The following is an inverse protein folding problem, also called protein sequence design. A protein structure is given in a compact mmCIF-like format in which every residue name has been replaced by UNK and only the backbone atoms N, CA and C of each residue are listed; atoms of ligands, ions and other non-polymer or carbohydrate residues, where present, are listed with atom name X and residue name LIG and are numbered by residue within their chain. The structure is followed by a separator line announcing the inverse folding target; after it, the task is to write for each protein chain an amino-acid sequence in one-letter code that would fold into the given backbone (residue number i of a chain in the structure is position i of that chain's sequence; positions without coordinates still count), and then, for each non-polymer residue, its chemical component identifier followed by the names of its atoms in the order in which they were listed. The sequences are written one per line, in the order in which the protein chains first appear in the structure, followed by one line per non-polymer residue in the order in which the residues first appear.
data_IF_518991014840
#
_entry.id   IF_518991014840
#
_cell.length_a   1.000
_cell.length_b   1.000
_cell.length_c   1.000
_cell.angle_alpha   90.00
_cell.angle_beta   90.00
_cell.angle_gamma   90.00
#
_symmetry.space_group_name_H-M   'P 1'
#
loop_
_entity.id
_entity.type
_entity.pdbx_description
1 polymer ?
#
# COMPACT_ATOMS: atom_id res chain seq x y z
N UNK A 1 27.81 1.38 -26.17
CA UNK A 1 27.84 2.95 -25.58
C UNK A 1 26.29 2.96 -25.48
N UNK A 2 24.92 2.02 -26.26
CA UNK A 2 23.91 2.72 -25.09
C UNK A 2 23.53 1.81 -24.22
N UNK A 3 24.07 0.68 -24.07
CA UNK A 3 23.70 -0.31 -22.81
C UNK A 3 24.65 0.27 -21.60
N UNK A 4 25.67 1.36 -21.42
CA UNK A 4 26.07 2.16 -20.70
C UNK A 4 24.92 3.30 -20.10
N UNK A 5 23.95 3.94 -20.97
CA UNK A 5 22.95 4.62 -20.46
C UNK A 5 21.82 4.21 -19.54
N UNK A 6 21.23 2.91 -20.23
CA UNK A 6 19.91 2.12 -19.43
C UNK A 6 20.43 1.77 -17.87
N UNK A 7 21.81 1.54 -18.05
CA UNK A 7 22.22 1.02 -16.55
C UNK A 7 23.25 2.53 -15.58
N UNK A 8 22.29 3.71 -16.47
CA UNK A 8 22.47 5.10 -15.56
C UNK A 8 21.58 5.05 -14.60
N UNK A 9 22.00 5.32 -13.07
CA UNK A 9 20.41 5.74 -12.29
C UNK A 9 19.69 6.54 -12.66
N UNK A 10 20.09 7.73 -13.11
CA UNK A 10 19.15 9.09 -13.36
C UNK A 10 18.22 8.24 -14.60
N UNK A 11 18.34 7.13 -15.43
CA UNK A 11 17.32 6.63 -16.31
C UNK A 11 16.06 6.38 -15.79
N UNK A 12 16.35 5.09 -14.82
CA UNK A 12 15.32 4.64 -13.61
C UNK A 12 14.62 6.16 -12.86
N UNK A 13 15.47 6.95 -12.15
CA UNK A 13 14.98 7.89 -11.77
C UNK A 13 13.93 8.56 -12.70
N UNK A 14 14.19 9.24 -14.10
CA UNK A 14 13.87 10.18 -15.12
C UNK A 14 12.67 9.77 -15.54
N UNK A 15 12.56 8.50 -15.70
CA UNK A 15 11.58 7.56 -16.21
C UNK A 15 10.38 7.56 -15.54
N UNK A 16 10.44 7.32 -14.53
CA UNK A 16 9.37 7.00 -13.04
C UNK A 16 8.99 8.70 -12.84
N UNK A 17 10.00 9.69 -13.29
CA UNK A 17 9.03 11.34 -12.80
C UNK A 17 8.07 11.50 -13.62
N UNK A 18 8.88 10.99 -15.04
CA UNK A 18 8.30 11.85 -16.57
C UNK A 18 7.29 10.97 -16.45
N UNK A 19 6.84 9.53 -16.13
CA UNK A 19 5.78 8.70 -15.93
C UNK A 19 4.48 9.27 -15.35
N UNK A 20 4.87 9.18 -13.95
CA UNK A 20 4.10 10.13 -13.04
C UNK A 20 3.42 11.43 -13.20
N UNK A 21 4.50 12.59 -13.78
CA UNK A 21 3.77 13.78 -14.48
C UNK A 21 2.93 13.63 -15.37
N UNK A 22 3.18 12.80 -16.68
CA UNK A 22 1.91 12.12 -17.35
C UNK A 22 1.11 11.87 -16.60
N UNK A 23 0.51 10.95 -15.46
CA UNK A 23 -0.12 10.05 -14.97
C UNK A 23 -0.82 11.47 -14.00
N UNK A 24 -0.18 12.31 -13.66
CA UNK A 24 -1.48 13.55 -13.37
C UNK A 24 -1.90 14.40 -14.32
N UNK A 25 -1.20 15.02 -15.66
CA UNK A 25 -1.58 15.49 -16.38
C UNK A 25 -2.75 14.87 -16.96
N UNK A 26 -3.27 14.03 -16.62
CA UNK A 26 -4.21 12.66 -17.45
C UNK A 26 -5.31 13.12 -16.46
N UNK A 27 -4.95 12.56 -15.14
CA UNK A 27 -5.79 12.48 -13.95
C UNK A 27 -6.36 14.24 -14.18
N UNK A 28 -5.72 15.21 -14.23
CA UNK A 28 -6.26 16.45 -13.96
C UNK A 28 -7.44 16.89 -14.90
N UNK A 29 -6.86 16.17 -15.81
CA UNK A 29 -7.98 16.07 -18.00
C UNK A 29 -9.42 15.26 -17.16
N UNK A 30 -9.26 14.11 -16.82
CA UNK A 30 -10.07 13.31 -16.47
C UNK A 30 -9.92 12.36 -15.41
N UNK A 31 -10.58 12.72 -14.12
CA UNK A 31 -10.80 12.32 -12.84
C UNK A 31 -11.33 11.57 -12.87
N UNK A 32 -10.69 10.23 -12.95
CA UNK A 32 -11.27 8.79 -12.89
C UNK A 32 -10.40 7.84 -11.89
N UNK A 33 -10.74 6.80 -11.02
CA UNK A 33 -10.37 5.71 -10.38
C UNK A 33 -9.01 5.51 -11.34
N UNK A 34 -9.35 4.88 -12.44
CA UNK A 34 -8.81 4.11 -13.33
C UNK A 34 -7.61 5.18 -14.17
N UNK A 35 -7.88 6.45 -13.96
CA UNK A 35 -6.31 7.20 -14.18
C UNK A 35 -5.69 7.66 -13.30
N UNK A 36 -5.89 7.48 -11.92
CA UNK A 36 -4.96 7.97 -10.62
C UNK A 36 -3.31 7.74 -11.56
N UNK A 37 -2.71 9.05 -11.35
CA UNK A 37 -1.30 9.03 -11.02
C UNK A 37 -0.59 7.71 -11.02
N UNK A 38 0.00 7.18 -10.14
CA UNK A 38 -0.17 6.10 -9.92
C UNK A 38 -0.11 5.07 -10.78
N UNK A 39 -1.38 4.52 -11.10
CA UNK A 39 -1.61 3.41 -12.02
C UNK A 39 -1.32 4.08 -13.36
N UNK A 40 -1.62 5.22 -14.05
CA UNK A 40 -0.71 5.35 -15.17
C UNK A 40 0.69 5.34 -15.28
N UNK A 41 1.02 6.11 -14.35
CA UNK A 41 2.90 5.47 -14.38
C UNK A 41 3.17 4.81 -14.71
N UNK A 42 2.67 3.60 -13.60
CA UNK A 42 2.77 2.06 -13.22
C UNK A 42 2.46 1.27 -14.84
N UNK A 43 1.67 1.80 -15.42
CA UNK A 43 1.45 1.03 -16.64
C UNK A 43 2.13 1.63 -18.24
N UNK A 44 2.36 3.05 -18.27
CA UNK A 44 3.59 3.49 -18.79
C UNK A 44 5.06 3.12 -18.56
N UNK A 45 5.38 2.85 -17.87
CA UNK A 45 7.07 2.41 -16.98
C UNK A 45 6.86 1.15 -17.96
N UNK A 46 5.46 -0.27 -17.75
CA UNK A 46 5.71 -1.45 -17.63
C UNK A 46 6.14 -1.08 -19.70
N UNK A 47 5.12 -0.61 -19.98
CA UNK A 47 4.72 -0.45 -21.66
C UNK A 47 6.32 -0.06 -21.89
N UNK A 48 6.54 1.08 -21.65
CA UNK A 48 8.11 1.81 -22.04
C UNK A 48 9.27 0.39 -21.75
N UNK A 49 8.79 -0.08 -21.11
CA UNK A 49 10.15 -1.24 -20.57
C UNK A 49 9.90 -2.37 -21.37
N UNK A 50 8.38 -2.66 -21.97
CA UNK A 50 8.19 -4.20 -22.85
C UNK A 50 8.13 -3.35 -24.16
N UNK A 51 8.59 -2.47 -24.58
CA UNK A 51 8.13 -1.71 -26.18
C UNK A 51 9.98 -1.87 -26.20
N UNK A 52 10.63 -1.25 -25.51
CA UNK A 52 12.06 -1.12 -25.69
C UNK A 52 12.96 -2.34 -25.23
N UNK A 53 12.72 -3.32 -24.94
CA UNK A 53 13.42 -4.29 -24.24
C UNK A 53 14.46 -4.18 -23.28
N UNK A 54 14.18 -3.31 -22.46
CA UNK A 54 14.96 -2.95 -21.54
C UNK A 54 14.69 -3.83 -20.37
N UNK A 55 15.52 -4.51 -19.67
CA UNK A 55 15.29 -5.16 -18.60
C UNK A 55 14.93 -4.67 -17.47
N UNK A 56 14.25 -5.29 -16.71
CA UNK A 56 13.79 -4.52 -15.11
C UNK A 56 15.04 -4.08 -14.43
N UNK A 57 15.85 -5.13 -14.74
CA UNK A 57 17.06 -4.70 -13.80
C UNK A 57 17.69 -3.10 -13.73
N UNK A 58 18.40 -3.33 -15.02
CA UNK A 58 18.25 -1.78 -15.49
C UNK A 58 17.83 -0.44 -15.12
N UNK A 59 16.16 -0.66 -15.15
CA UNK A 59 15.60 0.37 -14.75
C UNK A 59 15.57 0.82 -13.49
N UNK A 60 15.80 -0.68 -12.41
CA UNK A 60 15.56 -0.79 -11.37
C UNK A 60 16.64 -0.33 -10.31
N UNK A 61 17.77 0.06 -11.54
CA UNK A 61 19.49 0.91 -10.74
C UNK A 61 18.35 1.97 -10.41
N UNK A 62 17.78 2.84 -11.21
CA UNK A 62 17.28 3.97 -10.68
C UNK A 62 16.01 3.85 -10.01
N UNK A 63 15.46 2.97 -9.97
CA UNK A 63 14.40 2.90 -9.26
C UNK A 63 14.64 2.54 -7.91
N UNK A 64 15.60 1.92 -7.38
CA UNK A 64 16.63 1.85 -5.87
C UNK A 64 16.51 3.04 -5.16
N UNK A 65 16.87 4.00 -6.17
CA UNK A 65 16.83 5.59 -5.34
C UNK A 65 15.86 5.88 -4.85
N UNK A 66 14.52 5.84 -5.67
CA UNK A 66 13.31 6.47 -5.43
C UNK A 66 12.69 5.37 -4.12
N UNK A 67 13.02 3.88 -3.93
CA UNK A 67 12.61 3.25 -2.91
C UNK A 67 13.36 3.52 -1.76
N UNK A 68 14.61 3.99 -1.62
CA UNK A 68 15.38 4.29 -0.60
C UNK A 68 14.63 5.68 0.11
N UNK A 69 13.82 6.96 -0.73
CA UNK A 69 13.16 7.49 -0.18
C UNK A 69 11.77 7.13 0.94
N UNK A 70 11.62 5.83 0.73
CA UNK A 70 10.52 5.57 1.21
C UNK A 70 10.53 5.41 2.46
N UNK A 71 11.52 5.39 3.26
CA UNK A 71 11.73 5.56 4.58
C UNK A 71 11.87 6.90 5.49
N UNK A 72 12.73 8.05 4.77
CA UNK A 72 12.67 9.06 5.11
C UNK A 72 10.72 9.90 4.54
N UNK A 73 10.07 9.45 3.53
CA UNK A 73 9.16 9.73 3.92
C UNK A 73 7.95 9.29 4.56
N UNK A 74 8.15 8.45 5.00
CA UNK A 74 7.33 7.32 6.23
C UNK A 74 7.78 8.69 7.79
N UNK A 75 9.15 8.95 7.88
CA UNK A 75 9.23 9.64 8.63
C UNK A 75 8.31 11.01 8.96
N UNK A 76 8.10 11.88 7.92
CA UNK A 76 7.93 12.94 7.48
C UNK A 76 5.87 12.76 7.70
N UNK A 77 5.77 11.44 7.81
CA UNK A 77 4.21 10.91 7.67
C UNK A 77 4.21 11.54 9.30
N UNK A 78 4.87 11.82 10.13
CA UNK A 78 4.65 12.13 11.77
C UNK A 78 4.76 13.38 11.86
N UNK A 79 4.78 14.40 10.89
CA UNK A 79 4.45 15.61 10.73
C UNK A 79 3.26 16.41 11.12
N UNK A 80 2.58 15.87 10.05
CA UNK A 80 0.55 16.03 9.92
C UNK A 80 0.43 14.81 11.51
N UNK A 81 0.78 13.49 11.78
CA UNK A 81 0.48 13.26 12.58
C UNK A 81 0.49 13.88 14.28
N UNK A 82 1.42 15.01 14.05
CA UNK A 82 1.78 15.28 15.48
C UNK A 82 1.19 16.79 15.61
N UNK A 83 0.49 17.05 14.56
CA UNK A 83 -0.41 18.16 14.19
C UNK A 83 -1.61 18.16 14.47
N UNK A 84 -2.11 16.61 14.38
CA UNK A 84 -3.59 15.96 14.42
C UNK A 84 -3.77 14.68 15.88
N UNK A 85 -2.45 15.59 17.12
CA UNK A 85 -2.07 14.78 18.01
C UNK A 85 -3.17 14.81 18.80
N UNK A 86 -4.24 15.83 18.98
CA UNK A 86 -5.24 15.94 19.76
C UNK A 86 -6.54 15.04 19.45
N UNK A 87 -6.56 14.89 18.13
CA UNK A 87 -7.99 14.40 17.54
C UNK A 87 -7.55 13.20 17.71
N UNK A 88 -6.26 12.43 17.91
CA UNK A 88 -5.51 11.38 17.91
C UNK A 88 -6.19 10.93 19.42
N UNK A 89 -5.88 11.43 20.11
CA UNK A 89 -5.85 11.20 21.49
C UNK A 89 -7.67 11.14 22.23
N UNK A 90 -8.34 12.14 21.22
CA UNK A 90 -10.06 12.49 21.60
C UNK A 90 -10.48 10.93 20.96
N UNK A 91 -10.27 10.17 19.29
CA UNK A 91 -10.89 9.21 19.09
C UNK A 91 -9.82 7.70 19.43
N UNK A 92 -8.93 8.22 20.12
CA UNK A 92 -7.86 6.46 20.49
C UNK A 92 -8.82 5.57 20.78
N UNK A 93 -9.43 5.44 21.31
CA UNK A 93 -10.70 4.42 21.15
C UNK A 93 -11.19 3.50 19.84
N UNK A 94 -11.74 3.95 19.40
CA UNK A 94 -12.32 4.13 18.34
C UNK A 94 -11.70 3.74 17.22
N UNK A 95 -10.21 4.52 16.81
CA UNK A 95 -9.05 4.24 16.35
C UNK A 95 -8.38 2.67 16.56
N UNK A 96 -8.13 2.47 17.76
CA UNK A 96 -7.69 1.13 18.32
C UNK A 96 -8.43 0.02 17.81
N UNK A 97 -10.17 0.43 18.21
CA UNK A 97 -10.84 -0.95 18.18
C UNK A 97 -11.29 -0.70 16.55
N UNK A 98 -10.99 0.09 15.67
CA UNK A 98 -11.65 -0.25 14.45
C UNK A 98 -10.67 -0.87 13.47
N UNK A 99 -9.20 -0.25 13.61
CA UNK A 99 -7.57 -0.82 13.48
C UNK A 99 -7.77 -2.45 14.04
N UNK A 100 -8.21 -2.94 14.74
CA UNK A 100 -8.01 -3.91 15.37
C UNK A 100 -9.40 -5.23 14.84
N UNK A 101 -10.11 -4.85 14.58
CA UNK A 101 -11.41 -5.01 13.55
C UNK A 101 -10.97 -4.93 12.11
N UNK A 102 -10.87 -4.62 11.69
CA UNK A 102 -10.37 -4.38 10.37
C UNK A 102 -9.03 -5.40 10.34
N UNK A 103 -8.23 -5.58 10.63
CA UNK A 103 -6.98 -6.93 10.98
C UNK A 103 -7.71 -8.02 11.12
N UNK A 104 -8.66 -7.99 11.83
CA UNK A 104 -9.80 -9.48 12.59
C UNK A 104 -10.34 -9.62 11.56
N UNK A 105 -11.10 -8.86 10.71
CA UNK A 105 -11.66 -9.41 9.60
C UNK A 105 -10.86 -9.23 8.63
N UNK A 106 -10.19 -8.59 7.84
CA UNK A 106 -9.34 -8.72 6.42
C UNK A 106 -8.75 -10.18 6.99
N UNK A 107 -7.83 -10.84 8.29
CA UNK A 107 -7.11 -11.77 7.94
C UNK A 107 -8.25 -13.26 8.12
N UNK A 108 -9.12 -13.06 8.77
CA UNK A 108 -10.45 -14.35 9.03
C UNK A 108 -10.67 -14.72 7.10
N UNK A 109 -11.44 -13.19 6.95
CA UNK A 109 -11.66 -13.13 5.78
C UNK A 109 -11.21 -13.86 4.50
N UNK A 110 -9.48 -13.94 4.50
CA UNK A 110 -8.52 -14.33 3.83
C UNK A 110 -8.48 -15.67 4.07
N UNK A 111 -8.20 -16.32 5.27
CA UNK A 111 -8.30 -17.36 5.61
C UNK A 111 -9.25 -17.95 5.12
N UNK A 112 -10.53 -17.98 5.48
CA UNK A 112 -11.31 -18.53 4.78
C UNK A 112 -11.67 -18.40 3.48
N UNK A 113 -11.54 -17.36 2.54
CA UNK A 113 -11.10 -17.63 1.28
C UNK A 113 -10.05 -18.70 1.03
N UNK A 114 -8.74 -18.83 1.63
CA UNK A 114 -7.97 -19.67 0.98
C UNK A 114 -8.01 -21.01 1.53
N UNK A 115 -9.07 -21.09 2.26
CA UNK A 115 -9.67 -22.63 2.72
C UNK A 115 -10.56 -22.91 1.76
N UNK A 116 -12.01 -22.47 1.35
CA UNK A 116 -12.63 -22.60 -0.02
C UNK A 116 -11.83 -22.76 -0.87
N UNK A 117 -10.67 -21.98 -1.75
CA UNK A 117 -10.23 -22.35 -2.47
C UNK A 117 -9.25 -23.31 -2.94
N UNK A 118 -9.00 -24.03 -1.04
CA UNK A 118 -8.06 -25.12 -1.25
C UNK A 118 -6.91 -24.74 -1.56
N UNK A 119 -6.47 -23.39 -1.11
CA UNK A 119 -5.20 -22.93 -1.33
C UNK A 119 -4.32 -23.66 -0.16
N UNK A 120 -2.48 -24.05 -0.31
CA UNK A 120 -1.56 -24.25 0.77
C UNK A 120 -1.18 -23.26 1.53
N UNK A 121 -1.53 -24.25 2.63
CA UNK A 121 -0.96 -23.30 3.72
C UNK A 121 0.33 -22.29 3.90
N UNK A 122 1.28 -22.29 2.91
CA UNK A 122 2.25 -21.41 2.25
C UNK A 122 1.92 -19.95 1.75
N UNK A 123 0.91 -20.53 0.78
CA UNK A 123 0.46 -19.39 -0.20
C UNK A 123 -0.55 -18.99 0.45
N UNK A 124 -1.86 -19.36 1.65
CA UNK A 124 -2.58 -18.45 2.37
C UNK A 124 -1.58 -17.34 2.84
N UNK A 125 -0.68 -17.80 3.77
CA UNK A 125 0.19 -17.33 4.57
C UNK A 125 0.19 -15.96 4.08
N UNK A 126 1.01 -16.12 3.12
CA UNK A 126 1.65 -14.86 1.98
C UNK A 126 0.38 -13.82 1.49
N UNK A 127 -0.80 -14.34 1.61
CA UNK A 127 -1.86 -13.17 1.50
C UNK A 127 -2.32 -12.53 2.56
N UNK A 128 -2.20 -13.29 3.82
CA UNK A 128 -2.32 -12.11 5.27
C UNK A 128 -1.65 -10.75 5.17
N UNK A 129 -0.65 -10.84 5.18
CA UNK A 129 -0.46 -9.12 5.37
C UNK A 129 -0.46 -8.50 4.30
N UNK A 130 -0.93 -8.20 3.70
CA UNK A 130 -1.36 -7.78 2.22
C UNK A 130 -1.73 -6.29 2.60
N UNK A 131 -1.97 -5.92 3.51
CA UNK A 131 -2.61 -4.66 4.04
C UNK A 131 -1.55 -4.00 4.81
N UNK A 132 -0.31 -4.34 4.89
CA UNK A 132 0.61 -3.40 5.97
C UNK A 132 2.28 -3.00 4.94
N UNK A 133 2.81 -2.71 5.03
CA UNK A 133 4.17 -1.64 4.60
C UNK A 133 4.92 -3.11 3.86
N UNK A 134 5.56 -2.88 2.89
CA UNK A 134 6.28 -4.75 2.13
C UNK A 134 6.77 -4.49 3.58
N UNK A 135 8.04 -4.02 4.57
CA UNK A 135 8.91 -4.69 5.25
C UNK A 135 8.27 -5.41 6.30
N UNK A 136 7.35 -4.96 6.81
CA UNK A 136 6.42 -5.52 7.93
C UNK A 136 5.90 -6.89 7.03
N UNK A 137 5.05 -6.42 6.04
CA UNK A 137 4.77 -7.82 5.14
C UNK A 137 5.78 -8.96 4.89
N UNK A 138 6.80 -8.85 4.83
CA UNK A 138 7.62 -9.75 4.39
C UNK A 138 8.34 -10.11 5.95
N UNK A 139 8.81 -9.43 6.58
CA UNK A 139 9.29 -9.94 8.41
C UNK A 139 8.05 -11.00 8.79
N UNK A 140 6.73 -10.73 8.43
CA UNK A 140 5.06 -11.61 9.30
C UNK A 140 5.61 -12.89 8.17
N UNK A 141 5.71 -12.72 6.95
CA UNK A 141 5.81 -13.79 5.84
C UNK A 141 7.21 -14.82 6.53
N UNK A 142 7.62 -14.18 6.13
CA UNK A 142 9.01 -15.01 6.87
C UNK A 142 9.14 -16.10 7.86
N UNK A 143 8.85 -15.22 9.12
CA UNK A 143 8.74 -15.80 10.56
C UNK A 143 7.58 -16.96 9.88
N UNK A 144 6.26 -17.34 9.24
CA UNK A 144 5.25 -17.83 9.22
C UNK A 144 5.66 -18.58 7.82
N UNK A 145 6.80 -18.88 7.24
CA UNK A 145 7.67 -19.65 6.13
C UNK A 145 6.50 -19.88 4.96
N UNK A 146 5.92 -18.27 4.32
CA UNK A 146 5.38 -18.11 3.47
C UNK A 146 6.23 -17.80 2.08
N UNK A 147 5.62 -17.52 1.32
CA UNK A 147 6.61 -17.33 0.09
C UNK A 147 6.57 -15.69 -0.22
N UNK A 148 7.88 -14.91 0.27
CA UNK A 148 7.76 -13.41 0.35
C UNK A 148 7.46 -12.79 -1.28
N UNK A 149 8.00 -13.24 -2.08
CA UNK A 149 7.71 -12.79 -3.56
C UNK A 149 6.12 -13.04 -3.54
N UNK A 150 5.52 -13.80 -3.22
CA UNK A 150 3.97 -13.60 -3.26
C UNK A 150 3.50 -12.18 -2.50
N UNK A 151 4.00 -12.22 -1.21
CA UNK A 151 3.90 -11.26 -0.27
C UNK A 151 4.14 -9.78 -0.96
N UNK A 152 4.95 -9.33 -1.40
CA UNK A 152 5.31 -8.58 -2.49
C UNK A 152 4.56 -8.12 -3.46
N UNK A 153 4.04 -8.95 -4.15
CA UNK A 153 3.02 -8.60 -5.40
C UNK A 153 1.81 -8.71 -5.02
N UNK A 154 1.45 -9.00 -3.65
CA UNK A 154 -0.13 -8.29 -3.20
C UNK A 154 -0.24 -7.49 -1.90
N UNK A 155 1.22 -7.08 -1.68
CA UNK A 155 0.80 -6.04 -1.08
C UNK A 155 0.72 -4.55 -2.08
N UNK A 156 2.02 -4.87 -3.06
CA UNK A 156 1.51 -3.67 -3.92
C UNK A 156 0.66 -3.49 -4.89
N UNK A 157 -0.17 -4.93 -5.41
CA UNK A 157 -1.36 -5.08 -5.86
C UNK A 157 -2.58 -3.88 -4.95
N UNK A 158 -2.75 -4.75 -3.30
CA UNK A 158 -3.82 -4.01 -2.91
C UNK A 158 -3.33 -2.61 -2.51
N UNK A 159 -2.48 -1.97 -2.39
CA UNK A 159 -1.90 -0.52 -2.26
C UNK A 159 -2.64 0.05 -3.68
N UNK A 160 -2.58 -0.30 -4.76
CA UNK A 160 -2.62 0.07 -5.78
C UNK A 160 -4.34 0.21 -5.84
N UNK A 161 -4.83 -0.75 -5.62
CA UNK A 161 -6.32 -1.16 -5.90
C UNK A 161 -7.26 -0.11 -4.58
N UNK A 162 -6.53 0.02 -3.78
CA UNK A 162 -6.93 0.85 -2.69
C UNK A 162 -7.16 2.38 -3.11
N UNK A 163 -5.77 2.83 -3.74
CA UNK A 163 -5.84 4.00 -4.40
C UNK A 163 -6.86 4.10 -5.31
N UNK A 164 -7.06 2.72 -6.17
CA UNK A 164 -8.09 3.10 -7.55
C UNK A 164 -9.37 3.44 -7.18
N UNK A 165 -10.23 2.29 -6.12
CA UNK A 165 -11.49 1.93 -5.52
C UNK A 165 -11.56 2.34 -4.66
N UNK A 166 -10.61 2.21 -3.32
CA UNK A 166 -11.03 2.83 -1.70
C UNK A 166 -12.24 4.14 -2.51
N UNK A 167 -11.27 5.27 -2.40
CA UNK A 167 -12.21 6.66 -2.61
C UNK A 167 -13.68 6.49 -3.42
N UNK A 168 -14.23 5.65 -4.42
CA UNK A 168 -15.64 4.76 -5.06
C UNK A 168 -16.41 4.60 -3.82
N UNK A 169 -15.45 3.51 -3.22
CA UNK A 169 -16.39 2.75 -2.12
C UNK A 169 -16.49 3.87 -0.83
N UNK A 170 -15.64 4.37 -0.25
CA UNK A 170 -16.31 5.44 1.07
C UNK A 170 -17.22 6.65 0.30
N UNK A 171 -17.19 6.74 -0.72
CA UNK A 171 -18.10 7.87 -1.22
C UNK A 171 -19.47 7.12 -1.23
N UNK A 172 -19.35 5.62 -2.24
CA UNK A 172 -20.91 4.91 -2.06
C UNK A 172 -21.40 4.58 -0.45
N UNK A 173 -20.66 4.72 0.36
CA UNK A 173 -20.59 4.15 1.55
C UNK A 173 -21.21 5.30 2.38
N UNK A 174 -20.92 6.98 1.41
CA UNK A 174 -21.19 8.50 2.28
C UNK A 174 -20.25 8.55 3.16
N UNK A 175 -18.81 8.13 3.49
CA UNK A 175 -18.19 7.98 4.27
C UNK A 175 -17.49 9.63 4.16
N UNK A 176 -18.14 10.45 4.98
CA UNK A 176 -17.25 12.00 4.85
C UNK A 176 -16.43 12.12 6.15
N UNK A 177 -16.73 11.84 7.06
CA UNK A 177 -15.53 12.00 8.60
C UNK A 177 -13.55 11.47 8.14
N UNK A 178 -13.02 12.38 7.96
CA UNK A 178 -11.23 12.72 7.68
C UNK A 178 -10.68 11.46 8.48
N UNK A 179 -11.04 11.70 9.69
CA UNK A 179 -10.36 10.66 10.41
C UNK A 179 -10.89 8.71 9.95
N UNK A 180 -12.11 8.70 9.36
CA UNK A 180 -12.19 7.65 9.18
C UNK A 180 -11.96 6.74 8.03
N UNK A 181 -12.19 8.45 7.08
CA UNK A 181 -11.52 7.95 5.36
C UNK A 181 -9.71 7.88 5.68
N UNK A 182 -8.81 8.79 6.36
CA UNK A 182 -7.99 8.19 6.76
C UNK A 182 -7.94 6.69 7.29
N UNK A 183 -7.72 6.24 8.54
CA UNK A 183 -8.27 5.14 9.01
C UNK A 183 -8.38 4.21 7.97
N UNK A 184 -9.36 3.81 7.05
CA UNK A 184 -9.97 2.92 6.06
C UNK A 184 -8.35 2.95 4.69
N UNK A 185 -8.38 4.06 4.14
CA UNK A 185 -7.52 3.75 3.06
C UNK A 185 -6.26 3.84 3.90
N UNK A 186 -5.41 3.97 4.75
CA UNK A 186 -4.25 3.75 5.50
C UNK A 186 -3.53 2.69 5.94
N UNK A 187 -5.30 2.00 6.43
CA UNK A 187 -5.31 0.54 7.05
C UNK A 187 -5.50 -0.46 5.93
N UNK A 188 -5.88 0.08 5.07
CA UNK A 188 -5.83 -0.74 4.00
C UNK A 188 -4.77 -1.13 2.05
N UNK A 189 -4.98 0.35 2.03
CA UNK A 189 -3.97 0.37 1.39
C UNK A 189 -2.38 1.24 2.03
N UNK A 190 -1.79 0.76 2.76
CA UNK A 190 -0.70 1.33 3.34
C UNK A 190 -0.15 2.90 3.10
N UNK A 191 0.57 3.10 2.81
CA UNK A 191 1.77 4.09 2.38
C UNK A 191 0.58 4.43 0.97
N UNK A 192 0.87 4.34 0.33
CA UNK A 192 -0.23 4.29 -1.13
C UNK A 192 -1.47 4.27 -0.82
N UNK A 193 -2.54 4.03 -0.25
CA UNK A 193 -3.36 4.31 0.43
C UNK A 193 -3.14 5.62 1.17
N UNK A 194 -2.26 5.98 2.44
CA UNK A 194 -2.49 7.22 2.84
C UNK A 194 -2.05 8.45 1.89
N UNK A 195 -1.17 8.08 0.84
CA UNK A 195 -0.63 9.53 0.08
C UNK A 195 -2.41 9.40 -0.65
N UNK A 196 -3.42 8.73 -0.65
CA UNK A 196 -4.89 9.06 -1.37
C UNK A 196 -5.52 9.27 -0.33
N UNK A 197 -5.10 9.57 0.83
CA UNK A 197 -5.71 9.91 2.07
C UNK A 197 -5.78 11.64 2.13
N UNK A 198 -4.82 11.70 1.85
CA UNK A 198 -3.70 13.13 1.51
C UNK A 198 -4.48 14.38 0.60
N UNK A 199 -5.47 13.80 -0.10
CA UNK A 199 -6.24 14.50 -1.31
C UNK A 199 -7.82 14.20 -0.54
N UNK A 200 -7.91 14.30 0.54
CA UNK A 200 -9.35 14.20 1.69
C UNK A 200 -8.68 15.32 2.52
N UNK A 201 -7.81 15.93 2.79
CA UNK A 201 -7.49 16.79 3.70
C UNK A 201 -5.80 16.33 4.30
N UNK A 202 -5.46 17.02 5.15
CA UNK A 202 -3.93 17.15 5.91
C UNK A 202 -4.33 15.90 7.56
N UNK A 203 -5.62 15.92 7.65
CA UNK A 203 -5.91 14.98 9.16
C UNK A 203 -6.75 13.61 8.24
N UNK A 204 -6.92 13.41 7.40
CA UNK A 204 -7.02 11.99 6.50
C UNK A 204 -6.01 11.80 6.34
N UNK A 205 -4.78 12.53 5.88
CA UNK A 205 -3.42 11.83 5.39
C UNK A 205 -2.78 11.22 7.07
N UNK A 206 -2.78 12.45 7.75
CA UNK A 206 -2.22 11.66 9.32
C UNK A 206 -2.60 10.41 9.64
N UNK A 207 -4.01 10.11 9.77
CA UNK A 207 -4.64 8.81 10.22
C UNK A 207 -4.47 8.01 9.40
N UNK A 208 -4.29 8.17 8.19
CA UNK A 208 -3.51 7.09 7.20
C UNK A 208 -2.30 6.42 7.57
N UNK A 209 -1.64 7.72 7.94
CA UNK A 209 -0.15 7.48 8.62
C UNK A 209 -0.46 6.70 10.37
N UNK A 210 -0.97 7.23 10.83
CA UNK A 210 -1.49 6.17 12.17
C UNK A 210 -2.00 4.94 12.13
N UNK A 211 -2.44 5.08 10.83
CA UNK A 211 -3.67 3.35 10.58
C UNK A 211 -1.96 2.47 10.18
N UNK A 212 -0.97 2.66 9.05
CA UNK A 212 -0.37 2.06 8.64
C UNK A 212 0.36 1.20 10.16
N UNK A 213 0.76 1.97 11.22
CA UNK A 213 1.59 1.68 12.35
C UNK A 213 0.84 0.79 13.43
N UNK A 214 -0.31 1.08 13.87
CA UNK A 214 -1.35 0.72 14.44
C UNK A 214 -1.60 -0.81 13.68
N UNK A 215 -2.30 -1.05 12.61
CA UNK A 215 -2.53 -2.10 12.06
C UNK A 215 -1.55 -3.30 11.67
N UNK A 216 -0.18 -2.81 11.38
CA UNK A 216 1.31 -3.38 11.73
C UNK A 216 1.46 -4.56 12.79
N UNK A 217 1.42 -3.37 13.64
CA UNK A 217 1.18 -3.98 15.06
C UNK A 217 0.05 -5.33 15.11
N UNK A 218 -0.89 -4.66 15.13
CA UNK A 218 -1.89 -5.62 14.82
C UNK A 218 -1.90 -7.11 14.26
N UNK A 219 -1.49 -6.81 13.05
CA UNK A 219 -0.97 -8.09 11.93
C UNK A 219 -0.28 -9.21 12.67
N UNK A 220 0.72 -8.65 13.06
CA UNK A 220 2.13 -9.75 13.80
C UNK A 220 1.23 -10.02 14.88
N UNK A 221 0.75 -9.98 15.76
CA UNK A 221 -0.40 -10.92 15.95
C UNK A 221 -1.53 -11.60 15.96
N UNK A 222 -2.04 -11.19 15.03
CA UNK A 222 -3.80 -11.56 14.42
C UNK A 222 -3.49 -12.60 13.59
N UNK A 223 -2.35 -12.77 12.68
CA UNK A 223 -2.01 -13.12 11.77
C UNK A 223 -1.38 -15.00 12.37
N UNK A 224 -0.70 -14.89 12.65
CA UNK A 224 -0.44 -15.96 13.40
C UNK A 224 -1.81 -16.82 14.38
N UNK A 225 -2.11 -15.82 14.88
CA UNK A 225 -3.51 -16.96 15.65
C UNK A 225 -4.68 -16.88 14.31
N UNK A 226 -4.64 -16.59 13.52
CA UNK A 226 -6.13 -17.03 12.79
C UNK A 226 -5.40 -17.84 12.15
N UNK A 227 -4.26 -17.88 11.56
CA UNK A 227 -3.83 -19.25 10.61
C UNK A 227 -3.86 -20.55 11.44
N UNK A 228 -3.44 -20.45 12.89
CA UNK A 228 -3.37 -21.63 13.65
C UNK A 228 -4.74 -21.66 13.72
N UNK A 229 -6.14 -21.35 13.84
CA UNK A 229 -7.40 -21.23 14.16
C UNK A 229 -7.84 -21.83 12.94
N UNK A 230 -7.60 -22.04 11.77
CA UNK A 230 -8.39 -21.62 10.51
C UNK A 230 -8.24 -23.11 9.26
N UNK A 231 -6.48 -22.46 9.22
CA UNK A 231 -5.64 -22.99 8.36
C UNK A 231 -4.85 -23.85 9.04
N UNK A 232 -4.73 -24.96 10.44
CA UNK A 232 -4.60 -25.77 10.47
C UNK A 232 -5.48 -27.34 10.17
#
# INVERSE_FOLDING_TARGET
MMENLWSNPLFGISLSIFAYLIGMMIFRRFPHPITTPLLVATVLVIAFLKLTGISYKAYNIGGTYLSNLIVPSTVVLGIPLYKSFHLMKHHAKSILLSSFLAVVVNTVFTAVLAKLFGMKYFLAISLFPKSVTTAMAVGITEKMQGITTITLVVVVATGVLTSVIGPTILKFLKVEDPVAIGLALGGTGHAVGTGTAFQYGQVAGAMGGLAIGITGVFYVFVTPLVASLILS
#
